data_IF_157663165240
#
_entry.id   IF_157663165240
#
_cell.length_a   1.000
_cell.length_b   1.000
_cell.length_c   1.000
_cell.angle_alpha   90.00
_cell.angle_beta   90.00
_cell.angle_gamma   90.00
#
_symmetry.space_group_name_H-M   'P 1'
#
loop_
_entity.id
_entity.type
_entity.pdbx_description
1 polymer ?
#
# COMPACT_ATOMS: atom_id res chain seq x y z
N UNK A 1 10.04 -9.83 23.80
CA UNK A 1 9.00 -9.52 23.85
C UNK A 1 8.49 -8.53 22.41
N UNK A 2 7.85 -9.26 21.85
CA UNK A 2 7.34 -8.16 20.92
C UNK A 2 6.28 -7.03 21.52
N UNK A 3 6.29 -6.11 21.21
CA UNK A 3 4.89 -4.99 21.31
C UNK A 3 3.65 -5.34 20.25
N UNK A 4 2.24 -5.85 20.99
CA UNK A 4 1.30 -6.41 20.87
C UNK A 4 0.90 -5.35 19.22
N UNK A 5 0.79 -4.27 19.24
CA UNK A 5 0.56 -3.57 18.13
C UNK A 5 1.37 -4.06 16.65
N UNK A 6 3.19 -3.75 17.32
CA UNK A 6 3.63 -4.44 15.96
C UNK A 6 3.30 -6.07 15.70
N UNK A 7 2.43 -6.44 16.30
CA UNK A 7 1.81 -8.26 15.80
C UNK A 7 0.90 -8.03 15.10
N UNK A 8 0.20 -7.04 15.29
CA UNK A 8 -0.85 -7.00 14.66
C UNK A 8 -1.02 -6.59 13.20
N UNK A 9 -0.11 -5.45 13.33
CA UNK A 9 0.41 -4.82 11.87
C UNK A 9 1.49 -6.01 11.00
N UNK A 10 2.12 -6.79 11.14
CA UNK A 10 2.69 -7.90 11.25
C UNK A 10 1.89 -8.90 10.68
N UNK A 11 0.74 -9.51 11.84
CA UNK A 11 -0.79 -9.99 11.06
C UNK A 11 -0.99 -9.42 9.85
N UNK A 12 -1.37 -8.25 9.83
CA UNK A 12 -2.30 -7.47 8.85
C UNK A 12 -1.30 -7.78 7.25
N UNK A 13 -0.42 -7.63 7.56
CA UNK A 13 0.59 -7.28 6.61
C UNK A 13 0.53 -9.15 5.70
N UNK A 14 0.90 -9.74 6.45
CA UNK A 14 1.15 -11.18 5.89
C UNK A 14 0.05 -11.74 5.33
N UNK A 15 -1.57 -11.08 5.80
CA UNK A 15 -2.61 -11.78 5.47
C UNK A 15 -3.15 -10.89 3.82
N UNK A 16 -2.98 -9.68 4.06
CA UNK A 16 -2.82 -9.25 2.77
C UNK A 16 -1.95 -9.73 1.36
N UNK A 17 -0.50 -9.58 2.08
CA UNK A 17 0.59 -10.05 1.09
C UNK A 17 0.25 -11.23 0.58
N UNK A 18 -0.38 -12.25 1.61
CA UNK A 18 -0.56 -13.74 1.29
C UNK A 18 -1.99 -13.74 -0.03
N UNK A 19 -2.80 -13.12 0.51
CA UNK A 19 -4.09 -12.59 -0.55
C UNK A 19 -3.72 -12.65 -1.61
N UNK A 20 -3.06 -11.66 -2.17
CA UNK A 20 -2.61 -11.06 -3.31
C UNK A 20 -1.63 -11.59 -3.94
N UNK A 21 -0.79 -11.94 -3.30
CA UNK A 21 0.35 -13.54 -4.09
C UNK A 21 -1.06 -14.37 -4.57
N UNK A 22 -1.77 -14.91 -3.78
CA UNK A 22 -2.65 -16.25 -4.34
C UNK A 22 -3.72 -16.00 -5.75
N UNK A 23 -4.13 -14.36 -5.15
CA UNK A 23 -4.86 -13.86 -6.55
C UNK A 23 -4.36 -14.39 -7.37
N UNK A 24 -3.25 -13.09 -7.45
CA UNK A 24 -2.23 -13.14 -8.80
C UNK A 24 -1.86 -14.17 -9.30
N UNK A 25 -1.73 -15.17 -8.87
CA UNK A 25 -1.15 -16.94 -9.08
C UNK A 25 -2.15 -17.52 -9.86
N UNK A 26 -4.20 -17.20 -9.36
CA UNK A 26 -4.98 -17.45 -9.98
C UNK A 26 -5.29 -17.03 -11.12
N UNK A 27 -5.37 -15.59 -11.44
CA UNK A 27 -5.12 -15.12 -12.20
C UNK A 27 -4.10 -15.75 -13.56
N UNK A 28 -3.39 -15.39 -13.31
CA UNK A 28 -2.40 -16.11 -14.27
C UNK A 28 -2.68 -17.39 -14.61
N UNK A 29 -3.01 -18.43 -14.09
CA UNK A 29 -3.40 -19.50 -14.29
C UNK A 29 -4.96 -19.39 -15.60
N UNK A 30 -5.23 -19.05 -15.67
CA UNK A 30 -6.43 -18.29 -16.18
C UNK A 30 -6.41 -18.19 -17.20
N UNK A 31 -5.13 -17.24 -17.26
CA UNK A 31 -5.09 -16.39 -18.59
C UNK A 31 -3.74 -18.05 -19.28
N UNK A 32 -3.61 -18.80 -18.46
CA UNK A 32 -2.57 -19.95 -19.38
C UNK A 32 -1.20 -19.38 -19.14
N UNK A 33 -1.08 -18.56 -18.10
CA UNK A 33 0.26 -18.08 -17.81
C UNK A 33 0.40 -18.95 -16.82
N UNK A 34 1.78 -19.97 -17.14
CA UNK A 34 2.51 -20.95 -16.27
C UNK A 34 3.45 -20.33 -15.07
N UNK A 35 4.23 -19.26 -15.76
CA UNK A 35 5.43 -18.99 -15.44
C UNK A 35 5.67 -17.32 -15.50
N UNK A 36 6.38 -16.81 -14.20
CA UNK A 36 5.79 -15.27 -14.08
C UNK A 36 6.93 -14.73 -14.78
N UNK A 37 6.21 -14.12 -15.89
CA UNK A 37 6.84 -13.17 -16.86
C UNK A 37 7.91 -12.13 -16.38
N UNK A 38 7.57 -11.66 -15.25
CA UNK A 38 7.88 -10.45 -14.34
C UNK A 38 9.08 -11.28 -13.58
N UNK A 39 9.18 -12.61 -13.41
CA UNK A 39 10.17 -13.64 -12.33
C UNK A 39 9.52 -13.24 -11.03
N UNK A 40 10.68 -13.22 -10.00
CA UNK A 40 10.40 -13.00 -8.26
C UNK A 40 9.98 -11.38 -8.17
N UNK A 41 10.41 -10.50 -8.99
CA UNK A 41 10.59 -9.07 -8.67
C UNK A 41 9.17 -8.52 -8.76
N UNK A 42 8.27 -8.87 -9.49
CA UNK A 42 7.06 -8.76 -9.32
C UNK A 42 6.01 -9.27 -7.64
N UNK A 43 6.71 -10.04 -7.23
CA UNK A 43 6.50 -10.45 -5.85
C UNK A 43 7.09 -9.42 -4.89
N UNK A 44 8.30 -8.99 -4.93
CA UNK A 44 9.03 -8.24 -4.13
C UNK A 44 7.94 -6.41 -4.11
N UNK A 45 7.68 -6.08 -5.86
CA UNK A 45 7.20 -5.30 -5.87
C UNK A 45 5.80 -4.71 -5.07
N UNK A 46 4.89 -6.24 -4.77
CA UNK A 46 3.68 -6.68 -3.89
C UNK A 46 3.86 -6.08 -2.52
N UNK A 47 4.79 -7.04 -2.11
CA UNK A 47 5.26 -7.12 -0.57
C UNK A 47 5.56 -5.42 -0.19
N UNK A 48 6.37 -4.50 -1.39
CA UNK A 48 6.68 -3.08 -0.95
C UNK A 48 5.53 -2.41 -0.92
N UNK A 49 4.38 -2.62 -1.85
CA UNK A 49 2.94 -1.57 -1.68
C UNK A 49 2.37 -2.38 -0.76
N UNK A 50 2.15 -3.73 -0.04
CA UNK A 50 1.28 -3.83 0.79
C UNK A 50 1.89 -3.07 2.29
N UNK A 51 3.31 -3.67 2.16
CA UNK A 51 4.29 -2.53 3.62
C UNK A 51 3.67 -1.13 3.36
N UNK A 52 3.48 -0.46 2.45
CA UNK A 52 3.54 1.07 2.26
C UNK A 52 1.91 0.99 3.06
N UNK A 53 0.87 0.31 2.57
CA UNK A 53 -0.62 0.06 2.79
C UNK A 53 -0.68 0.01 4.33
N UNK A 54 0.56 -0.97 4.94
CA UNK A 54 -0.02 -1.67 6.36
C UNK A 54 0.96 -0.02 6.99
N UNK A 55 1.95 0.52 6.39
CA UNK A 55 2.52 1.98 7.32
C UNK A 55 0.98 3.20 7.24
N UNK A 56 0.77 3.19 6.50
CA UNK A 56 -0.64 4.35 6.33
C UNK A 56 -1.32 3.88 7.30
N UNK A 57 -2.18 3.00 7.61
CA UNK A 57 -3.06 1.99 8.40
C UNK A 57 -2.34 2.36 9.85
N UNK A 58 -0.96 2.35 10.10
CA UNK A 58 -0.43 2.21 11.15
C UNK A 58 0.20 3.99 11.65
N UNK A 59 0.36 4.55 10.71
CA UNK A 59 0.27 5.83 10.79
C UNK A 59 -1.12 7.07 11.38
N UNK A 60 -2.30 6.35 10.61
CA UNK A 60 -3.21 7.00 10.61
C UNK A 60 -4.09 6.25 12.03
N UNK A 61 -3.42 5.60 12.36
CA UNK A 61 -3.48 4.76 14.17
C UNK A 61 -3.23 5.57 15.37
N UNK A 62 -1.95 5.55 14.85
CA UNK A 62 -0.95 5.79 16.24
C UNK A 62 -0.35 7.14 16.48
N UNK A 63 -0.72 7.95 15.21
CA UNK A 63 0.12 8.98 15.10
C UNK A 63 -0.89 9.80 16.05
N UNK A 64 -0.03 11.18 17.38
CA UNK A 64 -0.86 11.50 18.09
C UNK A 64 -0.94 12.99 17.53
N UNK A 65 -1.34 12.99 16.51
CA UNK A 65 -2.11 14.48 15.82
C UNK A 65 -3.80 14.59 16.41
N UNK A 66 -3.52 15.61 16.99
CA UNK A 66 -5.61 15.89 16.44
C UNK A 66 -5.97 16.13 16.04
N UNK A 67 -5.39 17.39 14.90
CA UNK A 67 -6.05 18.10 13.61
C UNK A 67 -6.23 16.46 12.65
N UNK A 68 -7.28 16.34 12.20
CA UNK A 68 -7.14 15.05 11.12
C UNK A 68 -7.02 15.55 10.22
N UNK A 69 -7.00 16.23 9.28
CA UNK A 69 -6.91 16.99 8.01
C UNK A 69 -4.72 17.21 8.05
N UNK A 70 -4.26 17.82 9.41
CA UNK A 70 -2.73 17.57 9.34
C UNK A 70 -2.52 15.96 9.60
N UNK A 71 -3.02 15.13 9.61
CA UNK A 71 -2.39 13.84 10.25
C UNK A 71 -2.51 13.16 8.88
N UNK A 72 -3.81 13.42 8.57
CA UNK A 72 -3.86 12.51 7.27
C UNK A 72 -3.47 13.10 5.89
N UNK A 73 -2.64 14.31 6.08
CA UNK A 73 -1.66 15.11 4.89
C UNK A 73 0.02 14.51 5.16
N UNK A 74 0.37 13.98 6.54
CA UNK A 74 1.63 13.52 7.39
C UNK A 74 1.58 12.35 5.87
N UNK A 75 0.36 11.29 7.20
CA UNK A 75 0.13 9.85 6.34
C UNK A 75 0.70 9.83 4.81
N UNK A 76 -0.11 10.77 4.08
CA UNK A 76 0.15 10.95 2.27
C UNK A 76 1.72 11.35 2.09
N UNK A 77 2.09 12.01 2.91
CA UNK A 77 3.02 13.11 2.22
C UNK A 77 4.58 11.66 2.42
N UNK A 78 4.32 10.98 3.70
CA UNK A 78 4.96 9.96 4.19
C UNK A 78 4.92 9.01 3.22
N UNK A 79 4.17 8.44 3.02
CA UNK A 79 3.42 7.17 2.30
C UNK A 79 3.98 7.27 0.46
N UNK A 80 4.04 8.29 0.01
CA UNK A 80 3.83 8.55 -1.16
C UNK A 80 5.24 8.60 -0.99
N UNK A 81 6.25 9.52 -0.49
CA UNK A 81 7.61 9.11 -0.44
C UNK A 81 7.90 7.80 -0.83
N UNK A 82 7.42 6.73 0.14
CA UNK A 82 7.51 5.63 0.13
C UNK A 82 7.61 4.60 -1.04
N UNK A 83 6.66 5.34 -1.61
CA UNK A 83 5.79 4.73 -2.91
C UNK A 83 6.81 5.25 -4.63
N UNK A 84 7.10 6.50 -4.22
CA UNK A 84 8.57 7.23 -5.01
C UNK A 84 9.90 6.30 -4.81
N UNK A 85 10.13 5.94 -3.50
CA UNK A 85 11.70 5.59 -3.06
C UNK A 85 11.16 3.75 -4.05
N UNK A 86 9.90 3.10 -4.08
CA UNK A 86 9.65 2.29 -4.58
C UNK A 86 9.62 2.25 -6.07
N UNK A 87 9.90 3.14 -6.70
CA UNK A 87 9.21 3.28 -8.07
C UNK A 87 11.09 3.32 -8.33
N UNK A 88 11.50 4.14 -7.86
CA UNK A 88 12.92 4.87 -7.71
C UNK A 88 14.04 3.16 -7.72
N UNK A 89 13.92 2.68 -6.48
CA UNK A 89 14.43 0.98 -6.39
C UNK A 89 13.92 0.57 -7.69
N UNK A 90 12.73 0.38 -8.46
CA UNK A 90 13.05 -0.73 -9.58
C UNK A 90 13.34 -0.15 -11.18
N UNK A 91 14.42 1.14 -11.05
CA UNK A 91 15.15 1.53 -11.82
C UNK A 91 16.96 0.73 -12.11
N UNK A 92 16.89 -0.15 -10.50
CA UNK A 92 18.10 -0.80 -10.07
C UNK A 92 17.82 -2.59 -11.49
N UNK A 93 16.35 -2.86 -11.77
CA UNK A 93 16.23 -4.13 -12.40
C UNK A 93 15.84 -3.78 -13.62
N UNK A 94 15.18 -2.67 -13.90
CA UNK A 94 14.56 -2.44 -15.51
C UNK A 94 14.60 -1.02 -15.86
N UNK A 95 14.62 -0.81 -16.98
CA UNK A 95 14.96 0.80 -17.53
C UNK A 95 13.39 1.61 -16.99
N UNK A 96 13.57 2.58 -16.41
CA UNK A 96 12.29 3.00 -15.83
C UNK A 96 11.38 3.52 -16.60
N UNK A 97 10.19 3.67 -16.70
CA UNK A 97 9.27 4.05 -17.86
C UNK A 97 9.22 5.71 -18.01
N UNK A 98 9.22 6.37 -18.88
CA UNK A 98 9.42 8.05 -18.74
C UNK A 98 8.47 8.46 -18.09
N UNK A 99 7.20 8.01 -18.20
CA UNK A 99 6.22 8.49 -17.16
C UNK A 99 5.88 7.80 -15.42
N UNK A 100 6.88 7.01 -15.39
CA UNK A 100 6.47 5.90 -14.00
C UNK A 100 6.90 6.86 -12.97
N UNK A 101 6.78 7.78 -12.49
CA UNK A 101 6.81 8.79 -11.23
C UNK A 101 5.76 9.32 -11.68
N UNK A 102 5.15 9.75 -12.48
CA UNK A 102 4.04 10.41 -12.36
C UNK A 102 2.50 9.24 -12.96
N UNK A 103 2.66 8.39 -13.43
CA UNK A 103 1.66 7.62 -13.23
C UNK A 103 1.75 6.80 -11.83
N UNK A 104 2.52 6.47 -11.06
CA UNK A 104 2.41 6.12 -9.46
C UNK A 104 2.24 7.45 -8.92
N UNK A 105 2.35 8.47 -8.51
CA UNK A 105 2.06 10.13 -8.23
C UNK A 105 0.05 9.51 -8.41
N UNK A 106 -0.42 9.37 -9.54
CA UNK A 106 -1.49 9.70 -10.07
C UNK A 106 -2.46 8.52 -9.45
N UNK A 107 -2.10 7.29 -9.58
CA UNK A 107 -2.52 5.78 -9.10
C UNK A 107 -2.66 6.07 -7.55
N UNK A 108 -1.70 5.94 -7.09
CA UNK A 108 -1.54 6.61 -5.44
C UNK A 108 -2.32 7.58 -4.81
N UNK A 109 -2.64 8.96 -5.26
CA UNK A 109 -2.32 10.07 -4.86
C UNK A 109 -4.56 9.44 -4.96
N UNK A 110 -4.96 9.14 -6.08
CA UNK A 110 -6.59 8.67 -6.91
C UNK A 110 -6.47 7.64 -5.36
N UNK A 111 -6.35 6.64 -5.22
CA UNK A 111 -6.35 5.75 -4.32
C UNK A 111 -6.53 6.53 -3.37
N UNK A 112 -5.31 6.84 -2.64
CA UNK A 112 -5.74 7.95 -0.96
C UNK A 112 -6.55 7.88 -0.91
N UNK A 113 -7.17 9.16 -1.77
CA UNK A 113 -8.19 10.48 -1.82
C UNK A 113 -9.57 9.02 -1.97
N UNK A 114 -9.31 8.04 -2.64
CA UNK A 114 -11.14 7.37 -2.17
C UNK A 114 -11.12 6.21 -0.99
N UNK A 115 -9.57 6.18 -0.52
CA UNK A 115 -9.63 5.26 1.13
C UNK A 115 -10.02 6.86 2.00
N UNK A 116 -9.35 7.94 2.03
CA UNK A 116 -9.57 8.77 2.84
C UNK A 116 -11.36 9.37 2.82
N UNK A 117 -11.88 9.22 2.10
CA UNK A 117 -13.20 9.59 1.78
C UNK A 117 -13.86 8.37 2.05
N UNK A 118 -13.66 6.76 2.27
CA UNK A 118 -14.66 6.07 2.78
C UNK A 118 -14.58 5.91 4.28
N UNK A 119 -12.97 6.08 4.29
CA UNK A 119 -13.02 6.05 6.41
C UNK A 119 -13.83 7.69 6.83
N UNK A 120 -13.18 8.14 6.39
CA UNK A 120 -14.52 9.40 6.59
C UNK A 120 -15.97 9.65 7.00
N UNK A 121 -16.21 8.66 5.95
CA UNK A 121 -18.07 8.38 5.53
C UNK A 121 -18.09 7.64 6.93
N UNK A 122 -17.22 6.42 6.82
CA UNK A 122 -17.57 5.17 7.82
C UNK A 122 -17.35 5.64 9.28
N UNK A 123 -16.50 6.39 9.50
CA UNK A 123 -16.38 6.76 10.70
C UNK A 123 -17.51 7.91 11.40
N UNK A 124 -17.77 9.00 10.10
CA UNK A 124 -19.11 9.72 10.49
C UNK A 124 -20.75 8.51 11.08
N UNK A 125 -20.50 7.89 10.31
CA UNK A 125 -21.80 6.26 10.43
C UNK A 125 -21.82 5.81 11.58
N UNK A 126 -20.30 5.46 12.25
CA UNK A 126 -20.11 5.03 13.13
C UNK A 126 -20.22 6.16 14.28
N UNK A 127 -19.94 7.16 14.46
CA UNK A 127 -20.42 8.16 15.27
C UNK A 127 -21.61 8.66 15.80
N UNK A 128 -22.60 8.35 14.79
CA UNK A 128 -24.21 8.35 14.68
C UNK A 128 -24.77 6.98 15.11
N UNK A 129 -24.37 6.29 15.54
CA UNK A 129 -25.00 4.69 16.52
C UNK A 129 -24.45 4.99 17.51
#
# INVERSE_FOLDING_TARGET
>A
MWNNWLKESVFIYSIIYTITTIVNSVVYLIQGIRDDPSGNWHELTRAMIVLIGVLAYELARHLPIKNIFFRTLVVYIVTLACAFLTVWSTQFIEPLAKDAYKDIFINYTGLFIVVAIILVIVQRIRRKQ
#
